data_IF_646938673881
#
_entry.id   IF_646938673881
#
_cell.length_a   1.000
_cell.length_b   1.000
_cell.length_c   1.000
_cell.angle_alpha   90.00
_cell.angle_beta   90.00
_cell.angle_gamma   90.00
#
_symmetry.space_group_name_H-M   'P 1'
#
loop_
_entity.id
_entity.type
_entity.pdbx_description
1 polymer ?
#
# COMPACT_ATOMS: atom_id res chain seq x y z
N UNK A 1 13.48 14.44 2.43
CA UNK A 1 12.63 13.41 2.39
C UNK A 1 12.51 12.63 1.18
N UNK A 2 12.73 11.42 0.91
CA UNK A 2 13.09 10.63 -0.29
C UNK A 2 11.60 10.87 -0.96
N UNK A 3 11.45 9.68 -1.87
CA UNK A 3 9.76 9.38 -2.63
C UNK A 3 9.45 8.48 -1.58
N UNK A 4 10.34 7.19 -1.08
CA UNK A 4 9.64 6.41 -0.71
C UNK A 4 9.82 6.55 1.03
N UNK A 5 10.24 6.88 1.50
CA UNK A 5 9.84 7.93 2.82
C UNK A 5 8.02 8.13 2.71
N UNK A 6 8.15 8.86 1.84
CA UNK A 6 6.76 9.62 1.41
C UNK A 6 5.73 8.30 1.45
N UNK A 7 5.78 7.74 0.57
CA UNK A 7 4.81 6.54 0.07
C UNK A 7 4.81 5.74 1.46
N UNK A 8 5.60 5.30 2.04
CA UNK A 8 5.66 4.63 3.74
C UNK A 8 4.70 5.37 4.04
N UNK A 9 5.29 6.97 4.55
CA UNK A 9 4.43 7.51 5.35
C UNK A 9 2.24 7.68 4.84
N UNK A 10 2.15 7.40 4.28
CA UNK A 10 1.41 7.57 3.18
C UNK A 10 0.59 6.29 3.29
N UNK A 11 0.95 5.18 3.63
CA UNK A 11 0.58 4.07 3.56
C UNK A 11 0.16 4.13 5.18
N UNK A 12 1.07 4.19 5.95
CA UNK A 12 0.84 4.19 7.70
C UNK A 12 -0.33 5.31 7.74
N UNK A 13 -0.20 6.32 6.84
CA UNK A 13 -1.98 7.18 7.05
C UNK A 13 -2.75 6.89 6.70
N UNK A 14 -2.76 6.25 5.79
CA UNK A 14 -4.08 5.16 4.89
C UNK A 14 -4.55 4.00 5.88
N UNK A 15 -3.78 3.64 6.26
CA UNK A 15 -4.12 2.35 7.15
C UNK A 15 -4.75 3.06 8.40
N UNK A 16 -4.14 4.13 9.22
CA UNK A 16 -5.06 4.53 10.16
C UNK A 16 -6.20 4.94 9.44
N UNK A 17 -6.45 5.44 8.71
CA UNK A 17 -8.19 5.97 8.39
C UNK A 17 -8.39 4.87 8.06
N UNK A 18 -8.49 3.83 7.65
CA UNK A 18 -9.42 2.52 7.77
C UNK A 18 -9.54 2.42 8.99
N UNK A 19 -8.66 2.23 9.49
CA UNK A 19 -8.85 1.81 11.33
C UNK A 19 -9.48 2.39 12.13
N UNK A 20 -9.86 3.74 11.78
CA UNK A 20 -11.03 4.97 12.34
C UNK A 20 -12.03 4.59 12.12
N UNK A 21 -12.40 3.87 10.32
CA UNK A 21 -13.69 3.58 10.03
C UNK A 21 -13.99 5.15 8.95
N UNK A 22 -12.73 5.44 8.94
CA UNK A 22 -13.17 7.03 8.22
C UNK A 22 -12.63 6.28 6.14
N UNK A 23 -13.75 5.50 6.12
CA UNK A 23 -13.66 4.94 5.01
C UNK A 23 -12.90 5.53 3.06
N UNK A 24 -14.42 6.53 3.46
CA UNK A 24 -14.22 7.33 2.27
C UNK A 24 -12.51 8.16 1.83
N UNK A 25 -12.34 8.60 3.15
CA UNK A 25 -10.96 9.32 3.18
C UNK A 25 -9.88 8.31 2.69
N UNK A 26 -9.79 7.56 3.25
CA UNK A 26 -9.02 6.25 3.18
C UNK A 26 -9.10 5.93 2.26
N UNK A 27 -9.88 5.56 0.97
CA UNK A 27 -10.41 5.20 -0.39
C UNK A 27 -9.87 6.01 -1.00
N UNK A 28 -9.78 6.98 -0.94
CA UNK A 28 -9.25 8.46 -1.97
C UNK A 28 -7.58 8.27 -1.55
N UNK A 29 -7.36 8.22 -0.29
CA UNK A 29 -5.92 8.08 -0.05
C UNK A 29 -5.16 7.06 -0.55
N UNK A 30 -6.00 5.86 -0.66
CA UNK A 30 -5.06 4.93 -1.02
C UNK A 30 -4.99 4.54 -2.92
N UNK A 31 -5.68 5.63 -3.39
CA UNK A 31 -5.59 5.58 -4.92
C UNK A 31 -4.00 6.17 -5.24
N UNK A 32 -3.70 7.36 -4.73
CA UNK A 32 -2.43 8.44 -4.30
C UNK A 32 -1.51 7.20 -3.64
N UNK A 33 -1.43 5.89 -2.69
CA UNK A 33 -0.62 5.28 -2.82
C UNK A 33 -0.67 4.18 -3.37
N UNK A 34 -1.28 3.42 -4.47
CA UNK A 34 -1.22 2.63 -4.75
C UNK A 34 -0.33 3.69 -6.17
N UNK A 35 -0.64 4.77 -6.42
CA UNK A 35 -0.49 4.94 -7.61
C UNK A 35 1.50 5.45 -7.35
N UNK A 36 1.94 6.36 -6.36
CA UNK A 36 3.22 6.12 -6.04
C UNK A 36 4.14 4.91 -5.73
N UNK A 37 3.24 3.40 -5.12
CA UNK A 37 3.82 2.59 -5.34
C UNK A 37 4.41 1.89 -6.57
N UNK A 38 3.26 1.60 -7.02
CA UNK A 38 3.65 1.59 -8.58
C UNK A 38 4.70 2.03 -8.92
N UNK A 39 4.78 3.26 -9.73
CA UNK A 39 6.05 4.18 -9.95
C UNK A 39 7.33 3.72 -8.84
N UNK A 40 7.38 3.73 -7.91
CA UNK A 40 8.75 2.64 -7.15
C UNK A 40 9.14 1.73 -7.87
N UNK A 41 8.11 1.17 -7.86
CA UNK A 41 8.61 -0.21 -8.20
C UNK A 41 8.17 -0.78 -9.25
N UNK A 42 7.87 0.22 -10.67
CA UNK A 42 8.52 -0.05 -11.84
C UNK A 42 9.97 -0.51 -12.47
N UNK A 43 10.73 -0.22 -11.93
CA UNK A 43 11.55 -0.54 -12.04
C UNK A 43 12.55 -1.97 -11.34
N UNK A 44 11.73 -2.34 -9.96
CA UNK A 44 12.56 -2.77 -8.94
C UNK A 44 12.08 -4.60 -10.03
N UNK A 45 13.40 -5.91 -9.32
CA UNK A 45 13.37 -6.41 -10.04
C UNK A 45 12.07 -7.20 -10.55
N UNK A 46 11.95 -8.31 -10.92
CA UNK A 46 10.76 -9.19 -11.59
C UNK A 46 9.75 -9.83 -10.18
N UNK A 47 11.29 -10.73 -9.47
CA UNK A 47 10.50 -11.16 -8.01
C UNK A 47 10.04 -9.79 -7.31
N UNK A 48 10.08 -8.96 -6.98
CA UNK A 48 10.11 -7.80 -6.31
C UNK A 48 8.53 -7.60 -6.74
N UNK A 49 8.60 -7.06 -8.44
CA UNK A 49 6.96 -6.54 -8.73
C UNK A 49 6.18 -8.22 -8.96
N UNK A 50 6.06 -9.04 -8.93
CA UNK A 50 5.47 -10.64 -8.53
C UNK A 50 5.15 -10.22 -7.71
N UNK A 51 5.95 -9.87 -5.93
CA UNK A 51 5.05 -9.84 -4.52
C UNK A 51 4.67 -8.90 -5.12
N UNK A 52 4.72 -7.35 -5.45
CA UNK A 52 3.56 -6.36 -5.27
C UNK A 52 2.38 -6.61 -5.71
N UNK A 53 2.06 -7.12 -7.00
CA UNK A 53 1.42 -7.87 -7.70
C UNK A 53 0.20 -8.46 -6.57
N UNK A 54 0.73 -9.88 -6.10
CA UNK A 54 0.30 -10.88 -4.94
C UNK A 54 -0.31 -9.68 -3.79
N UNK A 55 0.41 -8.45 -3.67
CA UNK A 55 -0.22 -7.78 -2.36
C UNK A 55 -1.18 -7.00 -2.76
N UNK A 56 -1.43 -6.00 -4.19
CA UNK A 56 -1.95 -5.59 -4.73
C UNK A 56 -3.70 -6.28 -5.15
N UNK A 57 -3.66 -7.60 -5.72
CA UNK A 57 -4.57 -8.49 -5.65
C UNK A 57 -5.38 -8.62 -4.08
N UNK A 58 -4.27 -8.76 -3.21
CA UNK A 58 -5.17 -9.28 -1.78
C UNK A 58 -6.01 -7.83 -1.27
N UNK A 59 -5.43 -6.36 -1.01
CA UNK A 59 -5.65 -5.56 -1.00
C UNK A 59 -7.32 -4.99 -1.78
N UNK A 60 -6.82 -5.27 -3.00
CA UNK A 60 -8.46 -5.50 -3.86
C UNK A 60 -9.33 -6.04 -3.54
N UNK A 61 -8.84 -7.66 -3.00
CA UNK A 61 -9.77 -8.17 -2.28
C UNK A 61 -10.62 -8.15 -1.15
N UNK A 62 -9.79 -7.13 -0.03
CA UNK A 62 -10.28 -7.42 0.84
C UNK A 62 -11.09 -5.89 0.99
N UNK A 63 -10.82 -5.03 -0.07
CA UNK A 63 -11.65 -3.35 -0.62
C UNK A 63 -13.34 -4.40 -0.95
N UNK A 64 -13.28 -5.31 -1.99
CA UNK A 64 -14.38 -5.47 -2.27
C UNK A 64 -15.67 -5.98 -1.35
N UNK A 65 -14.67 -7.06 -0.32
CA UNK A 65 -15.02 -7.80 1.10
C UNK A 65 -15.59 -6.76 1.52
N UNK A 66 -15.14 -5.97 1.95
CA UNK A 66 -15.10 -4.78 2.34
C UNK A 66 -14.45 -5.32 4.18
N UNK A 67 -13.04 -5.83 4.12
CA UNK A 67 -12.56 -6.34 5.23
C UNK A 67 -11.46 -5.04 5.33
N UNK A 68 -11.97 -3.99 5.93
CA UNK A 68 -10.89 -2.48 6.10
C UNK A 68 -9.78 -2.77 6.99
N UNK A 69 -10.11 -3.44 8.35
CA UNK A 69 -9.12 -3.93 8.97
C UNK A 69 -8.14 -4.59 8.86
N UNK A 70 -8.34 -6.31 7.53
CA UNK A 70 -7.07 -6.93 6.88
C UNK A 70 -6.66 -6.07 5.65
N UNK A 71 -7.52 -4.68 5.37
CA UNK A 71 -6.79 -4.43 4.15
C UNK A 71 -5.84 -3.03 4.96
N UNK A 72 -6.60 -2.36 6.08
CA UNK A 72 -4.93 -1.78 6.56
C UNK A 72 -3.73 -2.54 7.18
N UNK A 73 -3.87 -3.92 7.56
CA UNK A 73 -2.53 -4.85 7.90
C UNK A 73 -1.85 -4.89 6.52
N UNK A 74 -2.61 -5.47 5.55
CA UNK A 74 -1.65 -5.12 4.17
C UNK A 74 -0.49 -3.82 3.55
N UNK A 75 -1.64 -2.62 4.11
CA UNK A 75 -0.74 -1.82 3.67
C UNK A 75 -0.19 -0.84 4.72
N UNK A 76 -0.40 -1.22 6.14
CA UNK A 76 0.82 -0.98 7.26
C UNK A 76 2.20 -2.18 7.00
N UNK A 77 1.41 -3.54 6.64
CA UNK A 77 2.72 -4.49 7.87
C UNK A 77 3.43 -4.53 5.98
N UNK A 78 2.63 -5.69 5.03
CA UNK A 78 3.21 -6.24 3.39
C UNK A 78 3.78 -4.86 3.01
N UNK A 79 2.83 -4.05 2.60
CA UNK A 79 2.87 -2.95 1.33
C UNK A 79 4.46 -2.64 2.07
N UNK A 80 4.81 -1.90 3.21
CA UNK A 80 5.77 -1.24 3.76
C UNK A 80 6.58 -1.99 3.72
N UNK A 81 6.84 -3.28 3.83
CA UNK A 81 8.44 -3.94 3.91
C UNK A 81 8.76 -4.41 2.94
N UNK A 82 7.69 -4.65 1.51
CA UNK A 82 7.91 -4.66 0.34
C UNK A 82 8.75 -3.40 -0.18
N UNK A 83 8.03 -2.17 0.08
CA UNK A 83 8.56 -0.67 0.14
C UNK A 83 10.08 -0.93 0.55
N UNK A 84 10.47 -0.66 1.82
CA UNK A 84 11.43 -1.06 2.64
C UNK A 84 12.65 -1.83 1.87
N UNK A 85 12.58 -3.00 1.45
CA UNK A 85 13.22 -4.08 0.83
C UNK A 85 13.44 -3.73 -0.67
N UNK A 86 13.05 -2.80 -1.02
CA UNK A 86 14.08 -1.83 -2.68
C UNK A 86 14.98 -1.22 -2.24
N UNK A 87 16.17 -1.41 -3.31
CA UNK A 87 16.96 -0.61 -2.71
C UNK A 87 17.09 1.10 -3.06
N UNK A 88 17.21 1.52 -2.62
CA UNK A 88 17.20 3.10 -3.04
C UNK A 88 17.74 3.61 -3.86
#
# INVERSE_FOLDING_TARGET
MTALEKIIGECRQCAGLFRLGRDVEAALSMVDVFDGAQQLLLSAPADVQQVWAQILTQMLDCQERQDWLALADYMEFELVDLLESVPA
#
